data_IF_282253837143
#
_entry.id   IF_282253837143
#
_cell.length_a   1.000
_cell.length_b   1.000
_cell.length_c   1.000
_cell.angle_alpha   90.00
_cell.angle_beta   90.00
_cell.angle_gamma   90.00
#
_symmetry.space_group_name_H-M   'P 1'
#
loop_
_entity.id
_entity.type
_entity.pdbx_description
1 polymer ?
#
# COMPACT_ATOMS: atom_id res chain seq x y z
N UNK A 1 20.97 -8.93 -2.69
CA UNK A 1 20.34 -8.22 -3.57
C UNK A 1 19.77 -7.36 -2.84
N UNK A 2 20.40 -5.67 -3.34
CA UNK A 2 19.60 -4.89 -2.82
C UNK A 2 18.82 -3.83 -3.19
N UNK A 3 17.33 -4.25 -2.40
CA UNK A 3 15.74 -3.71 -3.01
C UNK A 3 15.89 -2.46 -2.88
N UNK A 4 16.98 -1.18 -2.81
CA UNK A 4 16.95 -0.23 -2.38
C UNK A 4 17.32 0.55 -4.24
N UNK A 5 18.07 -0.30 -4.73
CA UNK A 5 18.49 0.28 -6.79
C UNK A 5 17.28 0.25 -7.35
N UNK A 6 16.87 -0.75 -6.92
CA UNK A 6 15.72 -0.96 -8.10
C UNK A 6 14.14 0.22 -7.70
N UNK A 7 13.95 0.62 -6.52
CA UNK A 7 12.94 1.73 -6.55
C UNK A 7 13.21 3.16 -6.27
N UNK A 8 14.37 3.08 -6.46
CA UNK A 8 15.04 4.71 -7.29
C UNK A 8 15.33 4.69 -8.36
N UNK A 9 15.29 3.48 -9.62
CA UNK A 9 15.48 3.69 -10.64
C UNK A 9 14.25 3.67 -11.32
N UNK A 10 12.86 2.90 -10.62
CA UNK A 10 11.65 2.96 -11.43
C UNK A 10 11.11 4.31 -10.96
N UNK A 11 11.17 4.69 -9.54
CA UNK A 11 10.71 6.20 -9.56
C UNK A 11 11.51 7.25 -10.68
N UNK A 12 12.50 7.22 -11.28
CA UNK A 12 13.68 7.85 -11.86
C UNK A 12 12.73 7.41 -13.38
N UNK A 13 12.21 6.22 -13.70
CA UNK A 13 11.98 6.23 -14.98
C UNK A 13 10.44 6.69 -15.51
N UNK A 14 9.59 7.55 -14.64
CA UNK A 14 8.01 8.04 -14.34
C UNK A 14 8.51 9.16 -14.76
N UNK A 15 8.28 10.14 -16.01
CA UNK A 15 8.02 11.55 -16.38
C UNK A 15 8.02 12.33 -15.05
N UNK A 16 8.12 13.19 -15.09
CA UNK A 16 7.90 14.58 -13.43
C UNK A 16 6.54 14.94 -13.95
N UNK A 17 5.56 15.15 -14.94
CA UNK A 17 4.69 15.20 -15.15
C UNK A 17 3.36 14.32 -15.02
N UNK A 18 3.99 13.11 -15.35
CA UNK A 18 2.85 11.50 -15.09
C UNK A 18 3.05 12.11 -13.57
N UNK A 19 3.99 12.14 -12.44
CA UNK A 19 4.01 12.15 -11.44
C UNK A 19 3.16 13.15 -10.82
N UNK A 20 2.62 14.10 -10.99
CA UNK A 20 1.79 15.38 -10.86
C UNK A 20 0.49 14.69 -10.70
N UNK A 21 -0.23 14.25 -12.20
CA UNK A 21 -1.47 13.38 -12.82
C UNK A 21 -1.45 12.38 -12.15
N UNK A 22 -0.68 11.52 -11.41
CA UNK A 22 -0.39 10.78 -10.29
C UNK A 22 -0.21 11.12 -8.85
N UNK A 23 -1.47 12.26 -8.51
CA UNK A 23 -1.11 12.59 -7.04
C UNK A 23 -0.55 11.35 -5.84
N UNK A 24 -0.77 9.89 -6.06
CA UNK A 24 -0.09 9.53 -5.96
C UNK A 24 1.11 9.17 -5.34
N UNK A 25 1.39 9.10 -4.02
CA UNK A 25 2.30 8.73 -3.58
C UNK A 25 2.53 6.78 -4.03
N UNK A 26 2.66 6.66 -5.09
CA UNK A 26 2.68 5.56 -4.95
C UNK A 26 3.08 4.51 -3.68
N UNK A 27 2.43 3.76 -3.43
CA UNK A 27 2.86 3.22 -2.34
C UNK A 27 3.81 1.83 -2.77
N UNK A 28 5.37 2.32 -2.54
CA UNK A 28 5.66 1.21 -3.05
C UNK A 28 5.64 -0.27 -2.07
N UNK A 29 5.70 -1.43 -2.92
CA UNK A 29 5.05 -2.83 -2.07
C UNK A 29 6.07 -2.70 -1.35
N UNK A 30 7.04 -2.19 -1.04
CA UNK A 30 8.03 -1.87 0.00
C UNK A 30 7.66 -1.47 1.59
N UNK A 31 6.41 -1.21 1.91
CA UNK A 31 5.86 -0.59 2.45
C UNK A 31 4.73 -1.38 3.05
N UNK A 32 4.37 -2.37 2.31
CA UNK A 32 3.59 -3.65 2.90
C UNK A 32 4.35 -4.60 3.17
N UNK A 33 5.19 -4.58 2.47
CA UNK A 33 6.24 -5.76 3.04
C UNK A 33 7.08 -5.68 4.33
N UNK A 34 7.05 -4.18 4.40
CA UNK A 34 7.88 -3.68 5.82
C UNK A 34 6.26 -4.07 7.02
N UNK A 35 4.91 -3.90 6.98
CA UNK A 35 3.79 -4.38 7.75
C UNK A 35 4.26 -5.85 7.71
N UNK A 36 4.32 -6.74 7.10
CA UNK A 36 4.34 -8.00 6.95
C UNK A 36 5.52 -8.30 7.61
N UNK A 37 6.55 -7.66 7.61
CA UNK A 37 7.58 -8.17 8.81
C UNK A 37 7.26 -7.56 10.31
N UNK A 38 6.63 -6.60 10.53
CA UNK A 38 5.86 -5.98 12.07
C UNK A 38 4.56 -6.84 12.43
N UNK A 39 3.87 -7.11 11.86
CA UNK A 39 3.06 -7.74 11.96
C UNK A 39 2.41 -9.02 11.85
N UNK A 40 1.46 -9.95 12.72
CA UNK A 40 1.11 -11.29 12.51
C UNK A 40 0.07 -11.41 11.57
N UNK A 41 -0.09 -10.12 10.71
CA UNK A 41 -1.05 -10.55 9.28
C UNK A 41 -1.32 -9.35 8.83
N UNK A 42 -1.17 -9.28 7.81
CA UNK A 42 -1.68 -8.26 6.33
C UNK A 42 -2.38 -7.98 5.38
N UNK A 43 -3.62 -7.16 5.06
CA UNK A 43 -4.22 -7.46 3.50
C UNK A 43 -3.57 -7.45 3.04
N UNK A 44 -3.32 -8.05 2.16
CA UNK A 44 -2.37 -8.18 0.37
C UNK A 44 -2.71 -6.73 -0.69
N UNK A 45 -4.09 -6.40 -0.29
CA UNK A 45 -4.11 -5.48 -1.30
C UNK A 45 -4.68 -4.00 -0.23
N UNK A 46 -3.78 -2.82 -0.25
CA UNK A 46 -4.27 -1.81 0.23
C UNK A 46 -4.93 -1.04 -0.88
N UNK A 47 -5.83 -0.38 -0.03
CA UNK A 47 -7.04 0.78 -0.88
C UNK A 47 -6.72 1.83 -1.40
N UNK A 48 -6.11 2.62 -1.80
CA UNK A 48 -6.40 3.67 -2.52
C UNK A 48 -7.37 4.47 -2.41
N UNK A 49 -7.49 6.17 -1.16
CA UNK A 49 -8.33 6.79 -1.12
C UNK A 49 -8.08 8.25 -1.77
N UNK A 50 -8.66 8.42 -2.22
CA UNK A 50 -9.11 9.85 -3.42
C UNK A 50 -9.83 10.57 -2.44
N UNK A 51 -9.65 12.37 -2.88
CA UNK A 51 -10.00 13.27 -2.80
C UNK A 51 -11.25 13.57 -3.38
N UNK A 52 -11.72 14.26 -3.19
CA UNK A 52 -13.40 15.19 -3.79
C UNK A 52 -12.72 15.85 -5.59
N UNK A 53 -11.49 15.92 -5.49
CA UNK A 53 -11.40 16.47 -7.38
C UNK A 53 -10.48 14.71 -8.40
N UNK A 54 -10.44 13.06 -7.10
CA UNK A 54 -10.35 12.35 -7.60
C UNK A 54 -8.94 11.89 -7.86
N UNK A 55 -8.01 12.69 -6.83
CA UNK A 55 -6.53 12.41 -6.83
C UNK A 55 -6.13 11.72 -5.78
N UNK A 56 -6.04 10.74 -5.89
CA UNK A 56 -5.33 9.90 -4.78
C UNK A 56 -4.41 10.62 -3.60
N UNK A 57 -4.55 10.46 -2.22
CA UNK A 57 -4.09 11.03 -1.45
C UNK A 57 -3.42 10.49 -0.27
N UNK A 58 -3.68 9.49 0.24
CA UNK A 58 -3.28 7.76 0.54
C UNK A 58 -4.02 6.72 0.40
N UNK A 59 -3.03 5.62 0.69
CA UNK A 59 -3.67 3.99 1.12
C UNK A 59 -3.95 3.74 2.25
N UNK A 60 -5.35 3.14 2.51
CA UNK A 60 -5.86 2.24 3.38
C UNK A 60 -5.06 1.30 3.62
N UNK A 61 -4.53 1.18 4.10
CA UNK A 61 -3.53 -0.41 4.98
C UNK A 61 -4.22 -1.07 5.72
N UNK A 62 -4.26 -2.39 5.99
CA UNK A 62 -5.23 -3.52 7.45
C UNK A 62 -3.93 -4.10 7.63
N UNK A 63 -3.95 -4.41 8.92
CA UNK A 63 -2.38 -5.29 9.69
C UNK A 63 -3.18 -5.81 11.12
N UNK A 64 -2.86 -6.45 11.36
CA UNK A 64 -3.06 -7.28 12.60
C UNK A 64 -2.30 -8.11 13.06
N UNK A 65 -1.80 -7.41 14.96
CA UNK A 65 -1.01 -7.63 15.46
C UNK A 65 -1.54 -8.78 16.28
N UNK A 66 -2.44 -9.08 16.26
CA UNK A 66 -3.06 -10.87 17.40
C UNK A 66 -3.22 -12.02 16.33
N UNK A 67 -2.21 -12.35 16.66
CA UNK A 67 -2.37 -14.30 15.88
C UNK A 67 -3.86 -14.68 15.56
N UNK A 68 -4.33 -14.92 16.82
CA UNK A 68 -5.92 -15.61 17.39
C UNK A 68 -6.98 -15.22 16.32
N UNK A 69 -6.71 -13.43 15.95
CA UNK A 69 -7.80 -12.91 14.97
C UNK A 69 -7.17 -12.14 14.31
N UNK A 70 -5.98 -12.03 13.67
CA UNK A 70 -5.93 -12.18 12.67
C UNK A 70 -6.10 -12.43 11.22
N UNK A 71 -6.60 -13.72 11.27
CA UNK A 71 -7.19 -14.13 10.00
C UNK A 71 -9.07 -13.80 9.54
N UNK A 72 -9.68 -13.52 11.09
CA UNK A 72 -10.78 -13.06 10.69
C UNK A 72 -10.76 -11.77 10.21
N UNK A 73 -9.46 -10.97 10.98
CA UNK A 73 -9.41 -9.58 10.32
C UNK A 73 -9.02 -9.05 9.27
N UNK A 74 -8.16 -9.94 8.73
CA UNK A 74 -7.73 -10.01 7.03
C UNK A 74 -8.81 -10.32 6.63
N UNK A 75 -10.28 -10.84 7.04
CA UNK A 75 -11.28 -11.51 5.95
C UNK A 75 -12.02 -9.86 5.95
N UNK A 76 -12.27 -9.37 6.92
CA UNK A 76 -13.21 -8.74 7.21
C UNK A 76 -12.43 -7.01 6.48
N UNK A 77 -10.95 -7.18 7.02
CA UNK A 77 -10.34 -5.72 5.98
C UNK A 77 -10.69 -6.04 4.23
N UNK A 78 -10.46 -7.21 4.01
CA UNK A 78 -10.81 -7.53 2.58
C UNK A 78 -11.85 -7.01 1.96
N UNK A 79 -13.29 -7.45 2.92
CA UNK A 79 -14.57 -6.79 2.18
C UNK A 79 -14.58 -5.26 2.36
N UNK A 80 -13.65 -4.70 3.47
CA UNK A 80 -13.40 -3.12 3.43
C UNK A 80 -12.93 -2.95 2.04
N UNK A 81 -11.68 -3.29 1.49
CA UNK A 81 -10.69 -2.45 0.69
C UNK A 81 -11.04 -3.21 -0.89
N UNK A 82 -11.94 -4.27 -0.64
CA UNK A 82 -12.72 -5.09 -2.20
C UNK A 82 -13.88 -4.27 -1.97
N UNK A 83 -13.95 -3.72 -3.47
CA UNK A 83 -15.80 -2.93 -3.70
C UNK A 83 -16.88 -4.16 -4.35
#
# INVERSE_FOLDING_TARGET
>A
MEPAIFGTLLERALDPRERHKLGAHFTPRAYVERLEDEFTAVAPNPRPLYNSQGNPTCLLCFAAGNPKGAPTAVDIANDILEP
#
